data_IF_229268310193
#
_entry.id   IF_229268310193
#
_cell.length_a   1.000
_cell.length_b   1.000
_cell.length_c   1.000
_cell.angle_alpha   90.00
_cell.angle_beta   90.00
_cell.angle_gamma   90.00
#
_symmetry.space_group_name_H-M   'P 1'
#
loop_
_entity.id
_entity.type
_entity.pdbx_description
1 polymer ?
#
# COMPACT_ATOMS: atom_id res chain seq x y z
N UNK A 1 31.49 20.79 -42.36
CA UNK A 1 32.37 19.81 -41.16
C UNK A 1 32.26 20.75 -39.83
N UNK A 2 30.83 19.85 -39.67
CA UNK A 2 29.66 20.15 -38.25
C UNK A 2 29.54 19.27 -37.65
N UNK A 3 30.30 17.62 -37.49
CA UNK A 3 29.47 16.85 -37.12
C UNK A 3 30.49 15.38 -36.24
N UNK A 4 31.67 16.11 -36.08
CA UNK A 4 32.63 15.43 -35.12
C UNK A 4 32.64 15.10 -33.67
N UNK A 5 31.82 16.34 -33.01
CA UNK A 5 31.90 16.51 -31.33
C UNK A 5 30.62 16.02 -30.70
N UNK A 6 29.78 15.87 -31.58
CA UNK A 6 28.18 15.70 -30.88
C UNK A 6 27.77 14.27 -30.24
N UNK A 7 28.91 13.23 -31.11
CA UNK A 7 28.69 11.77 -30.67
C UNK A 7 29.40 11.04 -29.06
N UNK A 8 30.10 12.06 -28.89
CA UNK A 8 30.52 11.55 -27.43
C UNK A 8 29.68 11.78 -26.27
N UNK A 9 29.17 13.25 -26.79
CA UNK A 9 28.16 13.80 -25.81
C UNK A 9 26.94 13.02 -25.88
N UNK A 10 26.46 12.71 -26.89
CA UNK A 10 25.09 12.31 -27.29
C UNK A 10 25.26 10.64 -26.29
N UNK A 11 26.30 9.86 -26.51
CA UNK A 11 26.44 8.74 -25.75
C UNK A 11 26.75 8.68 -24.72
N UNK A 12 27.22 9.77 -23.89
CA UNK A 12 27.19 9.98 -22.20
C UNK A 12 26.26 9.91 -21.85
N UNK A 13 25.14 11.17 -22.63
CA UNK A 13 23.89 11.56 -21.77
C UNK A 13 22.61 10.15 -22.21
N UNK A 14 22.76 9.28 -23.00
CA UNK A 14 22.01 8.04 -23.00
C UNK A 14 22.66 7.14 -21.91
N UNK A 15 23.66 6.60 -21.58
CA UNK A 15 24.04 6.05 -20.06
C UNK A 15 23.73 6.61 -19.30
N UNK A 16 24.05 7.73 -19.20
CA UNK A 16 23.49 8.52 -17.58
C UNK A 16 21.81 7.89 -17.38
N UNK A 17 20.83 8.63 -18.58
CA UNK A 17 19.46 8.14 -18.71
C UNK A 17 19.54 6.39 -18.27
N UNK A 18 20.07 5.21 -18.58
CA UNK A 18 20.07 4.23 -18.33
C UNK A 18 20.26 3.83 -16.91
N UNK A 19 21.24 4.24 -16.54
CA UNK A 19 22.10 4.39 -14.82
C UNK A 19 21.15 4.92 -13.99
N UNK A 20 20.45 5.85 -14.20
CA UNK A 20 19.24 6.81 -13.63
C UNK A 20 18.21 5.70 -13.90
N UNK A 21 17.69 5.19 -14.99
CA UNK A 21 16.44 3.91 -14.79
C UNK A 21 16.64 3.00 -13.35
N UNK A 22 17.68 2.49 -14.09
CA UNK A 22 18.14 1.17 -12.99
C UNK A 22 18.01 1.41 -11.67
N UNK A 23 18.61 2.83 -10.98
CA UNK A 23 18.68 3.16 -9.65
C UNK A 23 17.60 3.27 -9.41
N UNK A 24 16.73 3.87 -10.01
CA UNK A 24 15.23 4.49 -9.59
C UNK A 24 14.37 2.85 -9.59
N UNK A 25 14.27 1.62 -10.15
CA UNK A 25 13.87 0.78 -10.41
C UNK A 25 14.32 0.20 -9.47
N UNK A 26 15.54 0.18 -8.70
CA UNK A 26 16.31 -0.94 -7.83
C UNK A 26 15.54 -0.12 -6.20
N UNK A 27 15.05 1.24 -7.01
CA UNK A 27 14.54 2.06 -5.64
C UNK A 27 13.02 1.37 -5.47
N UNK A 28 12.46 1.39 -6.39
CA UNK A 28 11.17 0.76 -6.39
C UNK A 28 10.89 -0.74 -5.93
N UNK A 29 11.95 -1.64 -6.20
CA UNK A 29 12.07 -2.68 -6.09
C UNK A 29 12.32 -3.18 -4.65
N UNK A 30 13.16 -1.84 -4.23
CA UNK A 30 13.50 -2.24 -2.27
C UNK A 30 11.84 -1.75 -1.54
N UNK A 31 11.52 -0.53 -2.21
CA UNK A 31 10.19 -0.15 -1.86
C UNK A 31 8.86 -1.52 -1.84
N UNK A 32 8.54 -1.56 -2.80
CA UNK A 32 7.96 -3.00 -3.11
C UNK A 32 8.00 -4.03 -2.53
N UNK A 33 9.02 -4.65 -2.47
CA UNK A 33 9.39 -5.54 -1.27
C UNK A 33 9.37 -5.36 0.69
N UNK A 34 9.57 -4.13 0.56
CA UNK A 34 9.02 -3.17 2.34
C UNK A 34 7.49 -3.64 2.39
N UNK A 35 7.13 -3.28 1.38
CA UNK A 35 5.34 -3.43 1.00
C UNK A 35 5.16 -4.80 1.24
N UNK A 36 5.32 -5.28 0.66
CA UNK A 36 4.59 -6.69 0.36
C UNK A 36 5.23 -6.90 2.02
N UNK A 37 6.53 -6.77 2.45
CA UNK A 37 6.69 -7.71 3.69
C UNK A 37 5.77 -7.02 4.60
N UNK A 38 5.66 -5.76 4.88
CA UNK A 38 4.74 -5.25 5.87
C UNK A 38 2.93 -5.98 5.43
N UNK A 39 2.51 -5.51 4.33
CA UNK A 39 1.41 -6.30 4.07
C UNK A 39 1.28 -7.57 4.57
N UNK A 40 2.27 -8.48 4.32
CA UNK A 40 2.15 -10.08 5.33
C UNK A 40 2.02 -10.06 6.55
N UNK A 41 3.29 -9.03 6.90
CA UNK A 41 3.32 -8.89 9.00
C UNK A 41 1.61 -8.41 9.06
N UNK A 42 0.80 -7.59 8.75
CA UNK A 42 -0.38 -7.12 8.85
C UNK A 42 -1.44 -8.35 8.45
N UNK A 43 -0.70 -8.99 7.43
CA UNK A 43 -2.05 -10.34 7.55
C UNK A 43 -1.64 -11.72 8.60
N UNK A 44 -0.40 -11.62 8.76
CA UNK A 44 -0.03 -12.58 10.07
C UNK A 44 -0.48 -12.80 11.43
N UNK A 45 -0.09 -10.98 11.28
CA UNK A 45 -0.66 -10.91 13.05
C UNK A 45 -1.52 -11.75 13.92
N UNK A 46 -1.49 -12.27 14.28
CA UNK A 46 -2.82 -13.38 14.66
C UNK A 46 -3.97 -12.21 15.53
N UNK A 47 -3.08 -11.31 16.21
CA UNK A 47 -4.30 -10.29 17.13
C UNK A 47 -5.23 -9.65 15.72
N UNK A 48 -4.38 -9.37 14.45
CA UNK A 48 -5.71 -8.78 13.92
C UNK A 48 -6.47 -9.70 13.29
N UNK A 49 -6.18 -11.02 13.05
CA UNK A 49 -7.38 -11.54 12.37
C UNK A 49 -8.16 -12.12 13.37
N UNK A 50 -8.16 -12.09 14.61
CA UNK A 50 -9.44 -11.95 15.15
C UNK A 50 -10.09 -11.07 15.05
N UNK A 51 -9.60 -9.74 15.17
CA UNK A 51 -10.30 -8.70 15.25
C UNK A 51 -11.35 -8.28 13.89
N UNK A 52 -10.39 -8.28 13.01
CA UNK A 52 -11.07 -8.22 12.03
C UNK A 52 -12.20 -9.32 11.60
N UNK A 53 -11.87 -10.74 11.98
CA UNK A 53 -13.06 -11.42 11.67
C UNK A 53 -14.62 -11.15 12.84
N UNK A 54 -14.17 -10.76 13.59
CA UNK A 54 -15.32 -10.25 14.94
C UNK A 54 -15.62 -9.13 14.73
N UNK A 55 -15.00 -7.89 13.97
CA UNK A 55 -15.35 -6.37 13.74
C UNK A 55 -16.31 -6.59 12.89
N UNK A 56 -16.59 -7.43 11.82
CA UNK A 56 -16.74 -7.62 10.27
C UNK A 56 -16.22 -6.69 9.63
N UNK A 57 -14.98 -6.60 9.51
CA UNK A 57 -14.11 -5.57 8.87
C UNK A 57 -13.36 -6.28 7.51
N UNK A 58 -14.54 -6.26 7.08
CA UNK A 58 -14.34 -7.33 5.79
C UNK A 58 -13.41 -6.76 4.52
N UNK A 59 -13.61 -5.62 4.57
CA UNK A 59 -13.18 -4.49 3.95
C UNK A 59 -11.72 -4.05 4.02
N UNK A 60 -11.45 -4.30 5.52
CA UNK A 60 -10.34 -3.80 5.05
C UNK A 60 -9.21 -4.97 4.90
N UNK A 61 -9.89 -5.83 5.19
CA UNK A 61 -8.65 -7.40 4.11
C UNK A 61 -8.81 -7.23 2.71
N UNK A 62 -9.84 -6.62 1.97
CA UNK A 62 -9.99 -6.54 0.80
C UNK A 62 -8.97 -5.66 0.18
N UNK A 63 -8.70 -4.21 0.96
CA UNK A 63 -7.36 -3.34 1.10
C UNK A 63 -6.22 -3.82 1.01
N UNK A 64 -5.73 -4.92 2.15
CA UNK A 64 -4.32 -5.53 2.52
C UNK A 64 -4.48 -6.64 1.33
N UNK A 65 -5.26 -7.13 0.88
CA UNK A 65 -4.63 -8.04 -0.04
C UNK A 65 -4.86 -7.67 -1.10
N UNK A 66 -5.39 -5.71 -1.97
CA UNK A 66 -4.87 -5.88 -3.02
C UNK A 66 -3.29 -5.18 -3.21
N UNK A 67 -3.17 -4.43 -1.87
CA UNK A 67 -1.76 -4.04 -1.80
C UNK A 67 -0.68 -5.35 -2.01
N UNK A 68 -1.11 -6.33 -0.97
CA UNK A 68 -0.18 -7.97 -1.40
C UNK A 68 -0.36 -8.35 -2.60
N UNK A 69 -1.32 -8.07 -3.49
CA UNK A 69 -1.22 -8.27 -5.05
C UNK A 69 -0.52 -7.47 -5.96
N UNK A 70 -0.90 -5.93 -5.80
CA UNK A 70 -0.23 -4.46 -5.91
C UNK A 70 1.37 -4.95 -5.38
N UNK A 71 2.29 -5.12 -4.75
CA UNK A 71 3.25 -4.86 -4.35
C UNK A 71 4.07 -6.40 -4.22
N UNK A 72 3.36 -7.36 -5.12
CA UNK A 72 4.35 -8.58 -5.90
C UNK A 72 3.99 -8.10 -7.18
N UNK A 73 3.38 -7.49 -7.74
CA UNK A 73 3.37 -6.74 -9.17
C UNK A 73 4.37 -6.05 -9.68
N UNK A 74 4.36 -4.93 -8.48
CA UNK A 74 5.82 -3.97 -8.28
C UNK A 74 6.75 -4.40 -8.45
N UNK A 75 7.25 -5.88 -7.32
CA UNK A 75 8.25 -6.65 -7.64
C UNK A 75 9.05 -6.77 -8.89
N UNK A 76 8.03 -7.64 -9.61
CA UNK A 76 8.22 -8.08 -11.05
C UNK A 76 8.43 -6.95 -11.79
N UNK A 77 7.82 -6.08 -12.26
CA UNK A 77 7.76 -4.87 -12.72
C UNK A 77 8.95 -3.93 -12.62
N UNK A 78 9.66 -3.67 -11.62
CA UNK A 78 10.94 -3.45 -11.24
C UNK A 78 11.73 -4.46 -11.42
N UNK A 79 12.09 -5.72 -11.11
CA UNK A 79 13.10 -6.15 -11.60
C UNK A 79 13.10 -6.37 -13.21
N UNK A 80 11.60 -6.80 -13.86
CA UNK A 80 11.91 -6.93 -15.17
C UNK A 80 12.45 -5.01 -16.02
N UNK A 81 12.17 -4.24 -15.12
CA UNK A 81 12.66 -2.90 -15.68
C UNK A 81 13.81 -2.72 -15.40
N UNK A 82 15.03 -3.28 -14.51
CA UNK A 82 15.92 -3.77 -14.20
C UNK A 82 16.59 -4.21 -15.54
N UNK A 83 16.44 -5.46 -16.31
CA UNK A 83 16.52 -6.24 -16.75
C UNK A 83 16.91 -4.97 -18.22
N UNK A 84 15.32 -4.65 -18.03
CA UNK A 84 15.46 -4.04 -20.01
C UNK A 84 15.93 -2.61 -19.85
N UNK A 85 16.40 -2.21 -19.23
CA UNK A 85 17.57 -1.25 -18.90
C UNK A 85 18.89 -1.65 -19.30
N UNK A 86 19.09 -2.76 -18.97
CA UNK A 86 20.39 -3.36 -19.61
C UNK A 86 20.53 -3.77 -20.62
N UNK A 87 19.82 -4.67 -21.24
CA UNK A 87 19.25 -5.50 -22.22
C UNK A 87 19.06 -4.91 -23.78
N UNK A 88 18.68 -3.61 -23.98
CA UNK A 88 17.94 -2.75 -24.82
C UNK A 88 16.96 -3.40 -25.69
N UNK A 89 16.20 -4.17 -25.09
CA UNK A 89 15.26 -5.03 -25.41
C UNK A 89 13.83 -3.99 -25.73
N UNK A 90 13.93 -3.07 -26.67
CA UNK A 90 12.50 -2.03 -27.13
C UNK A 90 11.34 -2.22 -27.08
N UNK A 91 10.78 -4.34 -27.08
CA UNK A 91 9.91 -4.48 -26.76
C UNK A 91 9.65 -4.53 -24.90
N UNK A 92 10.51 -5.26 -24.50
CA UNK A 92 10.56 -4.85 -22.73
C UNK A 92 10.60 -3.88 -22.16
N UNK A 93 11.10 -2.98 -22.84
CA UNK A 93 10.39 -1.27 -22.15
C UNK A 93 9.09 -0.59 -22.63
N UNK A 94 8.83 -0.97 -23.67
CA UNK A 94 7.31 -0.96 -23.83
C UNK A 94 6.37 -1.23 -22.97
N UNK A 95 6.41 -2.93 -22.88
CA UNK A 95 5.76 -3.46 -21.64
C UNK A 95 5.86 -3.16 -20.49
N UNK A 96 7.04 -2.74 -19.98
CA UNK A 96 7.67 -2.23 -18.88
C UNK A 96 6.54 -0.51 -18.25
N UNK A 97 6.79 -0.08 -19.46
CA UNK A 97 5.91 1.70 -19.53
C UNK A 97 4.13 0.97 -18.99
N UNK A 98 3.75 0.51 -19.82
CA UNK A 98 2.38 0.20 -19.71
C UNK A 98 2.05 -1.04 -17.93
N UNK A 99 2.98 -1.38 -17.61
CA UNK A 99 2.96 -2.27 -16.58
C UNK A 99 2.97 -1.33 -15.64
N UNK A 100 3.77 -0.59 -15.46
CA UNK A 100 3.97 0.91 -14.48
C UNK A 100 2.85 1.77 -14.31
N UNK A 101 2.16 2.22 -14.99
CA UNK A 101 0.88 2.76 -15.46
C UNK A 101 -0.11 1.54 -14.69
N UNK A 102 -0.15 0.92 -14.81
CA UNK A 102 -0.81 -0.20 -14.39
C UNK A 102 -0.66 -0.50 -12.58
N UNK A 103 0.87 -0.54 -12.18
CA UNK A 103 0.58 -0.64 -11.15
C UNK A 103 0.36 0.46 -10.44
N UNK A 104 0.28 1.69 -10.95
CA UNK A 104 0.06 2.88 -10.26
C UNK A 104 -1.75 3.13 -10.07
N UNK A 105 -2.08 2.77 -10.97
CA UNK A 105 -3.68 2.94 -10.59
C UNK A 105 -4.15 1.83 -9.52
N UNK A 106 -3.65 0.76 -9.93
CA UNK A 106 -3.30 -0.34 -8.14
C UNK A 106 -2.93 0.05 -6.87
N UNK A 107 -1.91 0.72 -7.24
CA UNK A 107 -1.60 1.43 -5.76
C UNK A 107 -2.77 2.20 -5.34
N UNK A 108 -2.55 3.74 -6.00
CA UNK A 108 -3.48 4.45 -5.84
C UNK A 108 -4.80 3.79 -5.08
N UNK A 109 -5.61 2.71 -6.09
CA UNK A 109 -6.91 2.36 -5.48
C UNK A 109 -6.46 1.59 -4.58
N UNK A 110 -5.61 1.01 -4.18
CA UNK A 110 -5.21 0.25 -2.47
C UNK A 110 -4.79 1.27 -1.78
N UNK A 111 -3.97 2.25 -1.94
CA UNK A 111 -3.69 3.03 -0.67
C UNK A 111 -4.96 3.89 -0.01
N UNK A 112 -6.12 4.25 -1.13
CA UNK A 112 -7.21 4.96 -0.95
C UNK A 112 -8.26 4.14 -0.08
N UNK A 113 -8.34 2.94 -0.45
CA UNK A 113 -8.93 1.51 0.14
C UNK A 113 -8.69 1.98 1.72
N UNK A 114 -7.02 1.49 1.98
CA UNK A 114 -6.98 1.39 3.05
C UNK A 114 -6.78 2.55 3.98
N UNK A 115 -6.69 3.74 3.61
CA UNK A 115 -6.73 5.09 4.42
C UNK A 115 -8.52 5.47 4.56
N UNK A 116 -9.29 5.05 4.06
CA UNK A 116 -10.53 5.35 4.12
C UNK A 116 -11.13 4.52 4.90
N UNK A 117 -10.29 3.10 4.77
CA UNK A 117 -10.69 2.05 6.52
C UNK A 117 -9.73 2.12 7.28
N UNK A 118 -8.63 3.23 7.42
CA UNK A 118 -7.95 3.18 9.05
C UNK A 118 -8.28 4.39 9.19
N UNK A 119 -8.37 5.39 8.61
CA UNK A 119 -8.09 6.57 9.55
C UNK A 119 -9.41 6.79 10.33
N UNK A 120 -8.48 8.11 11.38
CA UNK A 120 -9.75 8.84 12.37
C UNK A 120 -10.88 9.53 11.80
N UNK A 121 -12.08 9.24 11.90
CA UNK A 121 -13.14 10.25 11.24
C UNK A 121 -13.78 9.75 9.78
N UNK A 122 -13.46 8.72 9.28
CA UNK A 122 -13.78 7.73 8.52
C UNK A 122 -14.43 6.69 8.59
N UNK A 123 -15.16 6.18 7.28
CA UNK A 123 -16.46 4.98 8.01
C UNK A 123 -15.91 4.34 8.18
N UNK A 124 -14.37 3.71 9.20
CA UNK A 124 -14.75 3.08 9.89
C UNK A 124 -15.31 3.13 11.67
N UNK A 125 -15.54 4.34 12.21
CA UNK A 125 -15.74 4.76 13.46
C UNK A 125 -17.20 3.83 13.49
N UNK A 126 -18.23 4.46 12.54
CA UNK A 126 -19.53 3.67 12.80
C UNK A 126 -19.86 2.41 12.97
N UNK A 127 -18.56 1.47 11.77
CA UNK A 127 -18.48 -0.23 11.85
C UNK A 127 -17.78 -0.79 13.08
N UNK A 128 -17.28 0.05 13.71
CA UNK A 128 -16.45 0.01 15.19
C UNK A 128 -17.48 -0.31 16.48
N UNK A 129 -18.24 1.15 15.72
CA UNK A 129 -18.90 1.53 17.05
C UNK A 129 -20.42 0.43 16.82
N UNK A 130 -20.82 -0.01 16.45
CA UNK A 130 -21.61 -0.86 15.68
C UNK A 130 -21.50 -2.31 16.14
N UNK A 131 -20.16 -2.61 15.77
CA UNK A 131 -19.95 -4.08 16.36
C UNK A 131 -19.19 -4.09 17.54
N UNK A 132 -18.75 -3.08 18.41
CA UNK A 132 -18.74 -2.97 19.94
C UNK A 132 -19.64 -3.52 20.88
N UNK A 133 -20.63 -2.05 19.93
CA UNK A 133 -22.55 -2.33 20.42
C UNK A 133 -22.90 -3.49 20.46
N UNK A 134 -22.72 -4.31 19.62
CA UNK A 134 -22.85 -5.79 19.15
C UNK A 134 -22.51 -6.61 19.98
N UNK A 135 -21.22 -6.51 20.37
CA UNK A 135 -20.51 -7.55 21.34
C UNK A 135 -21.18 -7.44 22.81
N UNK A 136 -21.32 -5.97 23.04
CA UNK A 136 -21.66 -6.04 24.39
C UNK A 136 -22.83 -6.36 24.39
N UNK A 137 -24.04 -5.87 23.76
CA UNK A 137 -25.16 -6.52 23.82
C UNK A 137 -25.26 -8.59 23.81
N UNK A 138 -24.30 -8.90 23.29
CA UNK A 138 -24.03 -10.24 22.59
C UNK A 138 -23.19 -10.76 24.02
N UNK A 139 -22.88 -10.11 24.68
CA UNK A 139 -21.82 -10.30 25.69
C UNK A 139 -21.63 -11.93 26.71
N UNK A 140 -23.79 -12.34 26.81
CA UNK A 140 -23.59 -13.47 27.51
C UNK A 140 -22.72 -14.46 26.88
N UNK A 141 -22.67 -14.43 25.71
CA UNK A 141 -22.07 -16.15 24.87
C UNK A 141 -20.66 -15.86 24.84
N UNK A 142 -20.01 -16.58 25.53
CA UNK A 142 -17.90 -16.73 25.88
C UNK A 142 -17.44 -16.28 24.69
N UNK A 143 -17.97 -16.72 23.15
CA UNK A 143 -17.48 -15.87 22.11
C UNK A 143 -17.61 -14.42 22.15
N UNK A 144 -18.62 -13.93 22.22
CA UNK A 144 -18.96 -12.52 22.40
C UNK A 144 -18.02 -11.69 23.55
N UNK A 145 -17.98 -12.48 24.90
CA UNK A 145 -17.08 -12.19 25.27
C UNK A 145 -15.83 -12.00 25.66
N UNK A 146 -15.31 -13.52 25.06
CA UNK A 146 -13.45 -13.59 24.71
C UNK A 146 -12.90 -12.46 23.92
N UNK A 147 -13.83 -12.11 23.00
CA UNK A 147 -13.47 -11.07 21.89
C UNK A 147 -13.39 -9.50 22.38
N UNK A 148 -14.05 -9.31 23.32
CA UNK A 148 -14.47 -8.18 23.85
C UNK A 148 -13.16 -7.88 24.98
N UNK A 149 -12.90 -8.84 25.60
CA UNK A 149 -12.42 -8.90 26.47
C UNK A 149 -10.93 -8.61 25.93
N UNK A 150 -10.68 -9.11 25.12
CA UNK A 150 -9.00 -9.29 23.96
C UNK A 150 -8.77 -8.02 23.77
N UNK A 151 -10.08 -7.17 22.98
CA UNK A 151 -9.70 -5.98 22.58
C UNK A 151 -9.75 -4.55 23.54
N UNK A 152 -10.56 -5.01 24.68
CA UNK A 152 -10.37 -4.12 26.07
C UNK A 152 -9.29 -4.17 26.57
N UNK A 153 -8.30 -5.49 26.67
CA UNK A 153 -6.72 -5.54 27.71
C UNK A 153 -5.93 -5.40 26.46
N UNK A 154 -5.66 -5.53 25.45
CA UNK A 154 -4.97 -5.11 24.41
C UNK A 154 -4.49 -3.45 24.56
N UNK A 155 -5.79 -2.91 23.81
CA UNK A 155 -5.80 -1.24 23.47
C UNK A 155 -6.04 -0.21 24.67
N UNK A 156 -6.23 -1.28 25.82
CA UNK A 156 -6.62 0.11 26.83
C UNK A 156 -8.20 0.51 26.65
N UNK A 157 -9.37 0.40 26.22
CA UNK A 157 -10.33 1.33 26.36
C UNK A 157 -11.49 0.73 26.77
N UNK A 158 -12.70 1.49 26.97
CA UNK A 158 -13.86 0.75 27.60
C UNK A 158 -14.96 0.98 26.44
N UNK A 159 -15.83 0.17 26.51
CA UNK A 159 -17.17 0.64 25.49
C UNK A 159 -16.62 0.72 23.86
N UNK A 160 -18.23 1.06 23.53
CA UNK A 160 -17.90 1.57 22.30
C UNK A 160 -17.45 3.01 22.00
N UNK A 161 -17.93 4.09 22.83
CA UNK A 161 -17.54 5.76 22.94
C UNK A 161 -17.21 5.88 24.42
N UNK A 162 -17.61 4.73 25.05
CA UNK A 162 -17.11 4.80 26.88
C UNK A 162 -17.81 3.78 27.77
N UNK A 163 -17.37 3.85 29.13
CA UNK A 163 -17.82 2.67 30.33
C UNK A 163 -19.46 2.90 30.09
N UNK A 164 -19.94 4.07 29.95
CA UNK A 164 -21.22 4.02 30.39
C UNK A 164 -22.01 3.54 29.08
N UNK A 165 -21.45 3.16 28.06
CA UNK A 165 -22.44 2.07 27.20
C UNK A 165 -22.82 0.90 27.57
N UNK A 166 -21.92 0.31 28.72
CA UNK A 166 -22.27 -0.94 29.69
C UNK A 166 -23.85 -0.35 30.00
N UNK A 167 -23.38 0.93 31.38
CA UNK A 167 -24.68 1.16 32.35
C UNK A 167 -26.11 1.44 31.25
N UNK A 168 -25.95 1.86 29.92
CA UNK A 168 -27.24 2.25 28.73
C UNK A 168 -28.06 1.05 29.07
N UNK A 169 -26.82 0.00 28.92
CA UNK A 169 -27.17 -1.42 27.90
C UNK A 169 -27.66 -2.48 29.44
N UNK A 170 -27.86 -1.95 30.57
CA UNK A 170 -28.33 -2.70 31.52
C UNK A 170 -27.16 -4.02 31.64
N UNK A 171 -25.72 -3.96 31.52
CA UNK A 171 -24.82 -5.05 31.28
C UNK A 171 -24.07 -4.46 32.47
N UNK A 172 -23.45 -5.44 33.19
CA UNK A 172 -22.12 -5.50 34.44
C UNK A 172 -21.03 -5.36 33.70
N UNK A 173 -20.22 -4.22 33.92
CA UNK A 173 -18.88 -3.77 33.56
C UNK A 173 -18.00 -4.61 33.67
N UNK A 174 -17.12 -5.10 32.61
CA UNK A 174 -16.41 -6.37 32.45
C UNK A 174 -15.38 -5.81 33.35
N UNK A 175 -14.16 -6.73 34.59
CA UNK A 175 -13.14 -6.40 34.57
C UNK A 175 -11.91 -5.88 34.16
N UNK A 176 -11.98 -6.30 32.47
CA UNK A 176 -11.04 -5.81 31.56
C UNK A 176 -11.11 -4.75 30.96
N UNK A 177 -12.45 -3.71 31.05
CA UNK A 177 -12.40 -2.28 31.34
C UNK A 177 -11.79 -1.70 32.00
N UNK A 178 -11.15 -2.47 33.10
CA UNK A 178 -10.01 -1.60 34.51
C UNK A 178 -9.09 -1.67 33.87
N UNK A 179 -7.98 -0.46 34.40
CA UNK A 179 -6.76 -0.55 34.69
C UNK A 179 -5.96 -1.39 35.97
N UNK A 180 -5.15 -2.15 35.61
CA UNK A 180 -4.31 -2.81 36.14
C UNK A 180 -3.94 -1.74 37.44
N UNK A 181 -3.51 -0.86 37.09
CA UNK A 181 -2.82 0.53 38.06
C UNK A 181 -3.72 1.39 39.27
N UNK A 182 -4.51 1.44 38.22
CA UNK A 182 -5.88 2.66 38.76
C UNK A 182 -7.01 2.07 39.95
N UNK A 183 -6.98 0.98 39.08
CA UNK A 183 -8.13 0.34 39.56
C UNK A 183 -9.40 1.13 39.14
N UNK A 184 -9.53 2.18 38.04
CA UNK A 184 -10.79 2.70 37.19
C UNK A 184 -11.13 2.00 36.23
N UNK A 185 -12.09 2.52 35.62
CA UNK A 185 -12.16 2.12 34.68
C UNK A 185 -11.52 3.03 33.54
N UNK A 186 -11.64 2.27 32.22
CA UNK A 186 -10.81 3.66 30.89
C UNK A 186 -11.94 4.60 30.82
N UNK A 187 -11.76 5.78 30.82
CA UNK A 187 -12.74 6.72 30.18
C UNK A 187 -12.68 6.71 28.46
N UNK A 188 -11.42 6.14 27.91
CA UNK A 188 -11.55 6.30 26.23
C UNK A 188 -12.20 5.20 25.54
N UNK A 189 -13.18 5.19 25.10
CA UNK A 189 -14.03 4.74 24.26
C UNK A 189 -13.19 3.93 22.96
N UNK A 190 -13.70 2.15 22.79
CA UNK A 190 -12.24 1.93 21.39
C UNK A 190 -12.95 2.10 20.32
N UNK A 191 -13.76 2.79 19.99
CA UNK A 191 -13.98 3.38 18.53
C UNK A 191 -12.64 4.64 18.17
N UNK A 192 -12.23 5.28 19.22
CA UNK A 192 -11.22 6.15 19.15
C UNK A 192 -9.82 5.60 18.78
N UNK A 193 -9.94 4.83 20.24
CA UNK A 193 -8.19 4.03 20.54
C UNK A 193 -7.89 2.78 19.36
N UNK A 194 -9.00 2.06 18.92
CA UNK A 194 -9.05 1.16 17.91
C UNK A 194 -8.72 1.90 16.38
N UNK A 195 -9.06 2.94 16.26
CA UNK A 195 -9.18 4.15 14.90
C UNK A 195 -7.88 4.60 15.00
N UNK A 196 -7.21 4.96 16.20
CA UNK A 196 -5.58 5.19 16.64
C UNK A 196 -4.61 4.27 16.27
N UNK A 197 -5.20 3.03 17.10
CA UNK A 197 -4.40 2.02 16.84
C UNK A 197 -3.66 1.32 15.25
N UNK A 198 -5.18 1.26 14.96
CA UNK A 198 -5.06 0.80 12.97
C UNK A 198 -4.56 1.45 12.26
N UNK A 199 -4.19 3.22 12.44
CA UNK A 199 -4.02 4.12 11.95
C UNK A 199 -2.11 4.28 11.87
N UNK A 200 -1.55 4.00 13.40
CA UNK A 200 -0.24 3.45 13.75
C UNK A 200 0.35 2.42 12.74
N UNK A 201 -0.66 1.13 12.60
CA UNK A 201 0.35 0.28 12.21
C UNK A 201 -0.39 0.17 10.77
N UNK A 202 -1.10 0.88 9.54
CA UNK A 202 -1.37 0.44 8.45
C UNK A 202 -0.94 2.00 7.86
N UNK A 203 -0.56 3.18 8.92
CA UNK A 203 0.05 4.44 8.21
C UNK A 203 1.47 4.02 7.28
N UNK A 204 2.51 2.89 8.26
CA UNK A 204 3.75 2.64 7.75
C UNK A 204 3.25 2.07 5.71
N UNK A 205 2.66 1.38 5.97
CA UNK A 205 2.57 0.37 4.80
C UNK A 205 1.58 1.72 3.56
N UNK A 206 0.47 2.34 4.15
CA UNK A 206 -0.32 3.54 3.41
C UNK A 206 1.06 5.07 2.85
N UNK A 207 1.80 5.15 4.03
CA UNK A 207 3.04 5.67 3.16
C UNK A 207 4.10 5.74 2.39
N UNK A 208 4.53 4.22 2.44
CA UNK A 208 5.51 3.32 0.95
C UNK A 208 4.42 3.30 0.37
N UNK A 209 3.30 2.87 0.13
CA UNK A 209 2.07 2.72 -0.77
C UNK A 209 2.10 4.37 -1.94
N UNK A 210 2.39 4.96 -1.26
CA UNK A 210 2.57 6.39 -1.74
C UNK A 210 3.27 6.73 -2.28
N UNK A 211 4.51 6.38 -1.51
CA UNK A 211 5.32 6.92 -1.92
C UNK A 211 5.88 5.94 -3.33
N UNK A 212 5.57 4.94 -3.28
CA UNK A 212 5.93 4.27 -4.75
C UNK A 212 5.04 4.72 -5.48
N UNK A 213 3.76 5.26 -5.38
CA UNK A 213 2.96 6.08 -6.56
C UNK A 213 3.67 7.38 -6.74
N UNK A 214 4.30 7.79 -5.77
CA UNK A 214 5.10 9.12 -6.58
C UNK A 214 5.93 9.05 -7.23
N UNK A 215 7.31 7.67 -7.22
CA UNK A 215 8.16 7.09 -8.15
C UNK A 215 7.66 6.55 -9.41
N UNK A 216 5.95 5.95 -9.61
CA UNK A 216 5.90 5.64 -10.42
C UNK A 216 5.95 6.59 -12.17
N UNK A 217 5.14 7.93 -11.80
CA UNK A 217 5.23 8.77 -13.10
C UNK A 217 6.63 9.13 -13.43
N UNK A 218 7.27 9.68 -12.32
CA UNK A 218 9.02 9.65 -12.94
C UNK A 218 9.40 8.91 -13.52
N UNK A 219 9.42 7.70 -13.25
CA UNK A 219 9.70 6.52 -14.29
C UNK A 219 9.54 5.87 -15.49
N UNK A 220 8.39 6.37 -15.16
CA UNK A 220 7.41 6.04 -16.47
C UNK A 220 7.51 7.27 -17.71
N UNK A 221 7.86 8.56 -16.92
CA UNK A 221 8.09 9.64 -18.17
C UNK A 221 9.56 9.50 -18.84
N UNK A 222 11.15 9.10 -17.34
CA UNK A 222 12.19 8.72 -17.86
C UNK A 222 12.12 7.78 -19.31
N UNK A 223 11.44 6.49 -18.68
CA UNK A 223 11.63 4.94 -19.91
C UNK A 223 10.75 5.69 -21.02
N UNK A 224 9.41 6.12 -20.90
CA UNK A 224 9.16 6.61 -22.11
C UNK A 224 9.68 7.37 -22.91
N UNK A 225 10.54 8.75 -22.74
CA UNK A 225 11.24 9.15 -23.35
C UNK A 225 12.53 8.39 -23.64
N UNK A 226 13.19 7.08 -23.19
CA UNK A 226 13.97 6.40 -23.54
C UNK A 226 13.35 5.49 -24.88
N UNK A 227 12.33 5.09 -24.63
CA UNK A 227 11.45 4.12 -25.46
C UNK A 227 11.71 4.86 -26.86
N UNK A 228 11.38 6.32 -27.18
CA UNK A 228 10.56 7.38 -28.22
C UNK A 228 12.00 7.18 -28.90
N UNK A 229 13.11 7.80 -28.41
CA UNK A 229 14.24 7.59 -28.97
C UNK A 229 14.73 6.52 -29.37
N UNK A 230 14.62 5.81 -28.89
CA UNK A 230 15.24 4.05 -29.03
C UNK A 230 13.75 4.02 -30.73
N UNK A 231 12.83 3.96 -30.39
CA UNK A 231 12.00 3.57 -31.60
C UNK A 231 12.20 4.94 -32.92
N UNK A 232 12.76 5.68 -32.57
CA UNK A 232 12.92 6.73 -34.17
C UNK A 232 14.35 6.44 -34.87
N UNK A 233 15.13 6.48 -33.71
CA UNK A 233 16.52 5.68 -34.33
C UNK A 233 16.17 4.42 -35.17
N UNK A 234 15.74 3.53 -34.47
CA UNK A 234 15.11 2.62 -35.03
C UNK A 234 14.07 2.75 -36.52
N UNK A 235 13.62 3.49 -36.44
CA UNK A 235 12.59 3.96 -37.71
C UNK A 235 13.67 4.34 -39.08
N UNK A 236 14.43 5.12 -38.47
CA UNK A 236 15.79 5.64 -39.52
C UNK A 236 16.53 4.84 -39.78
N UNK A 237 16.94 3.73 -39.40
CA UNK A 237 17.36 2.69 -39.68
C UNK A 237 17.27 1.72 -40.69
N UNK A 238 15.37 1.55 -40.24
CA UNK A 238 14.65 0.72 -41.31
C UNK A 238 14.03 1.85 -42.71
N UNK A 239 14.38 3.13 -42.16
CA UNK A 239 13.96 3.90 -43.51
C UNK A 239 15.07 4.01 -44.34
N UNK A 240 16.79 3.96 -44.17
CA UNK A 240 17.78 3.84 -44.72
C UNK A 240 18.00 2.43 -45.19
N UNK A 241 17.73 1.41 -44.23
CA UNK A 241 17.58 -0.15 -45.01
C UNK A 241 16.63 -0.06 -46.12
N UNK A 242 15.47 0.17 -45.88
CA UNK A 242 14.43 0.47 -47.10
C UNK A 242 14.81 1.17 -48.52
N UNK A 243 15.95 2.01 -48.48
CA UNK A 243 16.37 2.85 -49.24
C UNK A 243 15.68 3.88 -50.09
N UNK A 244 14.54 4.30 -48.92
CA UNK A 244 13.77 5.21 -49.30
C UNK A 244 13.91 6.73 -49.79
N UNK A 245 15.53 6.92 -49.59
CA UNK A 245 16.18 8.03 -50.13
C UNK A 245 16.55 7.95 -52.07
N UNK A 246 16.00 7.08 -52.60
CA UNK A 246 16.50 6.84 -53.76
C UNK A 246 15.13 6.96 -54.71
N UNK A 247 14.29 7.71 -54.39
CA UNK A 247 13.33 8.57 -55.71
C UNK A 247 13.20 9.98 -55.52
#
# INVERSE_FOLDING_TARGET
MVVKNSTPQLEQQIQCIKFTIFCLNSVMWIFGSAMFGLSLWLRFEPVFEDWIMFLDMYEFYIGVYVLIATSVFVIIVAFVGCGAALMEYVLGLFVHVGLQLFCFICGLAGAAVILDYSTYDSQIQPIIRRSMSNLISNSQHDRASGILKLIQENVGCCGADGPMDYVNMLKPLPTECRDTVTGNAFFHGCVEEISWFLEARSGWLAGLALSLCMLHPAVHQMTQGSTKHALLCFLEQLRESNGLDRI
#
